data_IF_101758320105
#
_entry.id   IF_101758320105
#
_cell.length_a   1.000
_cell.length_b   1.000
_cell.length_c   1.000
_cell.angle_alpha   90.00
_cell.angle_beta   90.00
_cell.angle_gamma   90.00
#
_symmetry.space_group_name_H-M   'P 1'
#
loop_
_entity.id
_entity.type
_entity.pdbx_description
1 polymer ?
#
# COMPACT_ATOMS: atom_id res chain seq x y z
N UNK A 1 -5.42 2.00 22.39
CA UNK A 1 -5.16 3.06 23.43
C UNK A 1 -5.52 4.38 22.88
N UNK A 2 -5.13 4.39 21.23
CA UNK A 2 -5.44 5.77 20.72
C UNK A 2 -7.47 6.09 20.67
N UNK A 3 -7.98 4.94 20.79
CA UNK A 3 -9.56 5.02 20.85
C UNK A 3 -9.74 5.18 21.98
N UNK A 4 -9.08 4.82 23.87
CA UNK A 4 -9.97 5.08 24.58
C UNK A 4 -9.34 6.45 24.78
N UNK A 5 -8.49 6.72 24.55
CA UNK A 5 -8.37 8.23 24.93
C UNK A 5 -8.93 9.17 24.20
N UNK A 6 -10.00 9.02 23.01
CA UNK A 6 -11.17 9.43 22.21
C UNK A 6 -10.37 10.15 20.88
N UNK A 7 -9.17 9.58 20.94
CA UNK A 7 -8.67 10.50 19.61
C UNK A 7 -9.73 10.19 18.30
N UNK A 8 -10.33 9.67 18.07
CA UNK A 8 -11.05 9.24 17.10
C UNK A 8 -12.92 10.12 17.00
N UNK A 9 -12.63 11.21 18.30
CA UNK A 9 -13.57 12.21 18.33
C UNK A 9 -13.12 13.57 18.06
N UNK A 10 -14.23 14.38 17.64
CA UNK A 10 -13.73 15.93 17.40
C UNK A 10 -13.30 16.59 18.32
N UNK A 11 -13.98 16.37 19.76
CA UNK A 11 -13.82 16.50 21.45
C UNK A 11 -12.06 16.80 21.51
N UNK A 12 -11.73 15.10 21.40
CA UNK A 12 -10.39 14.90 21.32
C UNK A 12 -9.42 16.61 21.46
N UNK A 13 -9.57 17.20 20.04
CA UNK A 13 -8.44 18.11 19.22
C UNK A 13 -9.30 19.32 20.06
N UNK A 14 -10.43 19.48 20.78
CA UNK A 14 -10.94 20.51 21.36
C UNK A 14 -10.08 20.66 22.76
N UNK A 15 -9.98 19.77 23.62
CA UNK A 15 -10.24 19.35 25.20
C UNK A 15 -8.65 19.73 24.69
N UNK A 16 -7.72 19.05 24.25
CA UNK A 16 -6.46 18.53 24.34
C UNK A 16 -5.24 19.94 23.33
N UNK A 17 -5.75 20.95 22.97
CA UNK A 17 -5.54 21.81 21.66
C UNK A 17 -4.87 23.22 22.80
N UNK A 18 -5.78 23.48 24.22
CA UNK A 18 -5.74 24.43 24.75
C UNK A 18 -5.81 25.82 24.03
N UNK A 19 -6.85 25.84 23.20
CA UNK A 19 -7.38 27.14 21.90
C UNK A 19 -6.31 27.33 21.37
N UNK A 20 -5.27 26.24 20.91
CA UNK A 20 -4.15 26.45 19.88
C UNK A 20 -4.35 25.48 18.17
N UNK A 21 -4.67 26.33 17.44
CA UNK A 21 -5.15 25.78 16.48
C UNK A 21 -4.20 24.42 15.84
N UNK A 22 -2.66 25.10 15.28
CA UNK A 22 -1.83 24.60 15.27
C UNK A 22 -1.80 23.06 15.87
N UNK A 23 -2.04 22.85 17.27
CA UNK A 23 -1.78 21.80 18.38
C UNK A 23 -3.23 21.46 17.88
N UNK A 24 -4.63 21.65 17.64
CA UNK A 24 -6.01 21.06 17.45
C UNK A 24 -5.79 20.29 15.82
N UNK A 25 -4.78 21.08 15.23
CA UNK A 25 -4.55 20.34 13.57
C UNK A 25 -3.51 19.20 14.18
N UNK A 26 -2.17 19.17 14.70
CA UNK A 26 -1.64 18.21 15.38
C UNK A 26 -2.52 17.24 16.47
N UNK A 27 -3.79 17.51 16.74
CA UNK A 27 -4.44 16.45 17.38
C UNK A 27 -5.02 15.34 16.27
N UNK A 28 -5.76 16.15 15.15
CA UNK A 28 -6.27 15.40 14.24
C UNK A 28 -5.95 14.68 12.81
N UNK A 29 -4.51 15.15 12.75
CA UNK A 29 -3.23 14.56 12.34
C UNK A 29 -2.77 13.59 12.70
N UNK A 30 -2.67 13.12 14.14
CA UNK A 30 -2.38 12.06 14.58
C UNK A 30 -3.59 10.95 14.85
N UNK A 31 -4.49 10.92 15.07
CA UNK A 31 -5.71 10.41 14.93
C UNK A 31 -5.96 9.80 13.38
N UNK A 32 -5.77 10.55 12.67
CA UNK A 32 -5.32 10.04 10.92
C UNK A 32 -4.20 9.78 10.59
N UNK A 33 -3.56 9.18 10.90
CA UNK A 33 -2.07 8.93 10.78
C UNK A 33 -2.04 7.82 11.50
N UNK A 34 -2.89 7.44 12.42
CA UNK A 34 -2.93 6.22 13.26
C UNK A 34 -3.71 5.28 12.49
N UNK A 35 -5.02 6.11 12.23
CA UNK A 35 -6.03 5.31 11.27
C UNK A 35 -5.46 4.50 9.89
N UNK A 36 -4.42 5.48 9.32
CA UNK A 36 -4.11 5.03 7.77
C UNK A 36 -2.79 4.34 8.07
N UNK A 37 -1.99 4.07 8.95
CA UNK A 37 -0.99 3.25 9.52
C UNK A 37 -1.62 1.74 9.80
N UNK A 38 -3.08 1.52 10.58
CA UNK A 38 -3.61 0.53 11.04
C UNK A 38 -3.73 0.07 9.61
N UNK A 39 -4.43 0.27 8.47
CA UNK A 39 -4.91 0.10 7.21
C UNK A 39 -3.47 -0.36 6.62
N UNK A 40 -2.38 0.28 6.47
CA UNK A 40 -1.54 0.25 5.97
C UNK A 40 -0.87 -1.06 6.74
N UNK A 41 -0.59 -1.40 8.10
CA UNK A 41 -0.32 -2.91 8.59
C UNK A 41 -1.25 -4.00 8.14
N UNK A 42 -2.52 -3.62 7.95
CA UNK A 42 -3.60 -4.96 7.84
C UNK A 42 -3.11 -5.66 5.73
N UNK A 43 -2.83 -4.34 5.01
CA UNK A 43 -2.54 -4.71 4.04
C UNK A 43 -0.91 -5.30 3.43
N UNK A 44 -0.12 -5.18 4.85
CA UNK A 44 1.38 -5.34 4.54
C UNK A 44 0.91 -7.07 5.19
N UNK A 45 0.35 -7.20 6.31
CA UNK A 45 0.02 -8.90 6.69
C UNK A 45 -0.94 -9.12 5.83
N UNK A 46 -1.40 -8.73 4.93
CA UNK A 46 -3.26 -9.47 4.19
C UNK A 46 -4.29 -9.76 5.54
N UNK A 47 -4.57 -9.36 6.30
CA UNK A 47 -5.04 -9.67 7.90
C UNK A 47 -6.04 -8.23 8.41
N UNK A 48 -7.16 -8.26 7.06
CA UNK A 48 -8.30 -7.46 7.02
C UNK A 48 -9.74 -8.17 7.88
N UNK A 49 -10.55 -7.61 8.28
CA UNK A 49 -10.58 -6.17 8.31
C UNK A 49 -9.34 -5.74 9.42
N UNK A 50 -9.18 -4.33 9.43
CA UNK A 50 -8.08 -3.57 10.12
C UNK A 50 -8.77 -3.29 11.70
N UNK A 51 -7.44 -2.97 12.74
CA UNK A 51 -8.07 -2.52 13.51
C UNK A 51 -9.13 -1.50 14.41
N UNK A 52 -9.24 -0.60 13.31
CA UNK A 52 -9.76 0.77 13.41
C UNK A 52 -11.12 0.82 12.59
N UNK A 53 -11.22 0.07 11.81
CA UNK A 53 -12.80 -0.31 10.60
C UNK A 53 -13.59 -0.52 11.83
N UNK A 54 -14.78 -0.16 11.57
CA UNK A 54 -16.28 -0.15 11.99
C UNK A 54 -16.36 0.81 12.94
N UNK A 55 -15.60 1.51 13.96
CA UNK A 55 -15.05 2.88 14.85
C UNK A 55 -15.66 3.77 14.58
N UNK A 56 -16.96 4.37 15.09
CA UNK A 56 -17.32 5.56 14.58
C UNK A 56 -16.21 7.13 14.80
N UNK A 57 -16.06 7.53 13.75
CA UNK A 57 -15.01 8.36 13.77
C UNK A 57 -15.74 9.97 13.11
N UNK A 58 -15.64 10.93 14.69
CA UNK A 58 -16.36 11.97 14.36
C UNK A 58 -14.60 13.26 14.26
N UNK A 59 -13.53 12.38 14.21
CA UNK A 59 -12.60 13.68 13.98
C UNK A 59 -12.37 14.26 12.56
N UNK A 60 -12.60 15.56 12.49
CA UNK A 60 -12.61 16.62 11.46
C UNK A 60 -11.51 15.93 10.41
N UNK A 61 -11.37 16.27 8.96
CA UNK A 61 -9.78 16.35 8.32
C UNK A 61 -8.89 16.96 8.36
N UNK A 62 -7.86 16.80 8.10
CA UNK A 62 -6.59 17.76 8.26
C UNK A 62 -6.62 18.53 7.28
N UNK A 63 -6.17 19.65 7.14
CA UNK A 63 -5.32 20.80 6.14
C UNK A 63 -4.23 20.72 5.55
N UNK A 64 -3.57 21.35 4.46
CA UNK A 64 -2.73 21.03 3.46
C UNK A 64 -1.46 21.21 4.45
N UNK A 65 -0.46 20.53 4.05
CA UNK A 65 0.91 20.31 4.37
C UNK A 65 1.55 21.99 4.44
N UNK A 66 1.42 22.39 3.19
CA UNK A 66 1.96 23.85 3.21
C UNK A 66 1.01 25.01 4.72
N UNK A 67 -0.34 24.49 4.79
CA UNK A 67 -1.20 25.91 6.09
C UNK A 67 -0.08 24.89 7.22
N UNK A 68 -0.45 23.51 7.30
CA UNK A 68 0.16 23.21 8.84
C UNK A 68 1.41 23.99 8.93
N UNK A 69 2.52 23.71 7.96
CA UNK A 69 3.47 23.84 8.12
C UNK A 69 3.81 25.82 8.24
N UNK A 70 2.54 26.35 8.08
CA UNK A 70 3.14 27.65 8.43
C UNK A 70 2.42 27.61 9.49
N UNK A 71 1.73 27.35 9.86
CA UNK A 71 0.39 27.92 11.15
C UNK A 71 -0.52 28.09 10.65
N UNK A 72 -0.84 28.11 9.53
CA UNK A 72 -2.09 29.00 8.58
C UNK A 72 -3.10 28.07 9.04
N UNK A 73 -4.00 27.72 9.71
CA UNK A 73 -4.72 26.88 9.91
C UNK A 73 -6.00 27.05 9.94
N UNK A 74 -6.72 26.28 8.46
CA UNK A 74 -7.97 26.71 8.26
C UNK A 74 -8.97 26.48 9.15
N UNK A 75 -10.33 26.91 9.02
CA UNK A 75 -11.36 25.64 9.78
C UNK A 75 -11.73 24.39 9.26
N UNK A 76 -11.17 23.45 9.45
CA UNK A 76 -11.29 22.11 9.39
C UNK A 76 -12.81 21.83 8.88
N UNK A 77 -12.79 20.65 7.71
CA UNK A 77 -13.96 20.20 7.10
C UNK A 77 -14.47 18.93 7.94
N UNK A 78 -15.43 18.80 8.07
CA UNK A 78 -16.25 17.50 8.41
C UNK A 78 -16.22 16.24 7.62
N UNK A 79 -16.10 15.40 8.55
CA UNK A 79 -16.18 13.81 7.20
C UNK A 79 -17.68 13.88 6.43
N UNK A 80 -18.63 14.49 7.10
CA UNK A 80 -19.42 14.06 6.44
C UNK A 80 -19.99 15.63 5.38
N UNK A 81 -18.99 16.66 5.24
CA UNK A 81 -18.77 17.48 4.20
C UNK A 81 -17.90 16.30 3.03
N UNK A 82 -17.12 15.81 3.09
CA UNK A 82 -16.37 14.38 2.18
C UNK A 82 -17.10 13.47 1.65
N UNK A 83 -17.52 13.41 2.61
CA UNK A 83 -18.65 11.85 2.17
C UNK A 83 -20.03 12.50 1.23
N UNK A 84 -20.13 13.81 1.21
CA UNK A 84 -21.18 14.60 0.42
C UNK A 84 -20.69 15.25 -0.92
N UNK A 85 -19.97 15.05 -1.24
CA UNK A 85 -18.38 16.08 -2.21
C UNK A 85 -18.61 15.73 -3.24
N UNK A 86 -19.65 14.83 -3.80
CA UNK A 86 -20.26 15.01 -5.29
C UNK A 86 -21.39 16.31 -5.43
N UNK A 87 -22.03 16.44 -4.61
CA UNK A 87 -22.77 17.67 -4.09
C UNK A 87 -22.31 19.17 -3.71
N UNK A 88 -21.31 19.31 -3.76
CA UNK A 88 -21.14 20.53 -3.33
C UNK A 88 -20.88 21.47 -4.43
N UNK A 89 -20.81 22.96 -4.42
CA UNK A 89 -20.29 23.85 -4.96
C UNK A 89 -18.89 23.82 -5.89
N UNK A 90 -18.56 23.95 -6.95
CA UNK A 90 -16.95 23.51 -7.74
C UNK A 90 -16.27 24.33 -6.84
N UNK A 91 -16.13 25.76 -6.01
CA UNK A 91 -15.16 26.10 -5.24
C UNK A 91 -15.06 25.77 -3.63
N UNK A 92 -15.65 24.99 -3.09
CA UNK A 92 -15.81 24.03 -1.94
C UNK A 92 -15.53 22.72 -2.08
N UNK A 93 -15.21 22.22 -3.38
CA UNK A 93 -14.24 20.38 -3.59
C UNK A 93 -13.16 20.84 -3.84
N UNK A 94 -12.25 21.87 -3.38
CA UNK A 94 -10.79 21.53 -3.30
C UNK A 94 -10.37 21.22 -1.66
N UNK A 95 -10.41 19.79 -1.22
CA UNK A 95 -10.28 19.07 0.26
C UNK A 95 -8.38 18.95 0.15
N UNK A 96 -7.78 18.68 1.19
CA UNK A 96 -6.59 18.59 1.11
C UNK A 96 -5.92 17.39 1.05
N UNK A 97 -5.19 17.30 0.33
CA UNK A 97 -3.82 15.78 -0.06
C UNK A 97 -4.47 14.90 1.25
N UNK A 98 -4.36 15.22 2.43
CA UNK A 98 -4.58 13.98 3.72
C UNK A 98 -6.12 14.03 3.92
N UNK A 99 -7.13 14.78 3.35
CA UNK A 99 -8.51 14.24 3.46
C UNK A 99 -8.51 13.72 2.11
N UNK A 100 -7.80 13.47 0.95
CA UNK A 100 -7.84 11.97 -0.41
C UNK A 100 -7.69 11.46 0.52
N UNK A 101 -6.56 11.39 0.83
CA UNK A 101 -5.92 9.81 1.61
C UNK A 101 -6.81 8.85 2.36
N UNK A 102 -7.14 10.18 3.27
CA UNK A 102 -8.43 9.11 4.13
C UNK A 102 -9.73 8.56 3.46
N UNK A 103 -10.04 9.66 2.67
CA UNK A 103 -11.30 9.05 1.72
C UNK A 103 -11.09 7.92 0.73
N UNK A 104 -9.74 7.44 0.32
CA UNK A 104 -9.48 6.35 -0.10
C UNK A 104 -9.13 5.14 0.64
N UNK A 105 -9.02 5.92 1.98
CA UNK A 105 -8.34 4.68 2.99
C UNK A 105 -9.36 4.28 3.88
N UNK A 106 -10.61 4.80 3.80
CA UNK A 106 -12.25 4.56 4.16
C UNK A 106 -12.95 4.09 3.13
N UNK A 107 -12.87 4.29 1.53
CA UNK A 107 -13.24 3.43 0.34
C UNK A 107 -12.89 1.98 0.21
N UNK A 108 -11.60 2.07 0.62
CA UNK A 108 -11.29 0.76 1.02
C UNK A 108 -11.10 -0.18 1.76
N UNK A 109 -11.43 0.43 3.07
CA UNK A 109 -12.38 0.07 4.50
C UNK A 109 -13.56 -0.67 4.02
N UNK A 110 -14.38 0.14 3.42
CA UNK A 110 -15.54 -0.48 3.02
C UNK A 110 -15.72 -1.58 2.03
N UNK A 111 -14.75 -1.65 1.05
CA UNK A 111 -14.82 -2.40 -0.22
C UNK A 111 -14.44 -3.84 0.72
N UNK A 112 -13.35 -3.64 1.58
CA UNK A 112 -12.93 -4.65 2.64
C UNK A 112 -13.46 -5.36 3.60
N UNK A 113 -14.54 -5.04 4.18
CA UNK A 113 -15.60 -5.34 5.37
C UNK A 113 -15.94 -6.92 5.30
N UNK A 114 -16.10 -7.50 4.00
CA UNK A 114 -16.22 -8.72 3.96
C UNK A 114 -14.90 -9.61 4.82
N UNK A 115 -13.62 -8.83 4.74
CA UNK A 115 -11.98 -9.63 5.39
C UNK A 115 -11.84 -10.84 4.21
N UNK A 116 -11.33 -11.57 4.68
CA UNK A 116 -10.35 -12.84 3.79
C UNK A 116 -11.14 -14.00 3.78
N UNK A 117 -11.95 -13.99 2.44
CA UNK A 117 -13.14 -14.74 2.34
C UNK A 117 -12.80 -15.20 1.01
N UNK A 118 -13.12 -17.31 1.10
CA UNK A 118 -12.51 -18.00 -0.01
C UNK A 118 -13.97 -18.04 -0.92
N UNK A 119 -15.40 -17.52 -0.37
CA UNK A 119 -16.13 -17.84 -1.08
C UNK A 119 -16.38 -16.82 -2.61
N UNK A 120 -16.58 -17.42 -3.57
CA UNK A 120 -16.49 -16.48 -5.14
C UNK A 120 -17.82 -15.74 -5.31
N UNK A 121 -18.69 -15.80 -4.45
CA UNK A 121 -20.01 -14.95 -4.49
C UNK A 121 -19.13 -13.38 -4.02
N UNK A 122 -18.93 -13.71 -2.95
CA UNK A 122 -18.39 -12.27 -2.00
C UNK A 122 -17.21 -11.84 -2.27
N UNK A 123 -16.22 -12.76 -2.86
CA UNK A 123 -15.09 -12.16 -3.38
C UNK A 123 -15.27 -11.11 -4.90
N UNK A 124 -16.09 -12.14 -5.62
CA UNK A 124 -16.15 -10.89 -7.06
C UNK A 124 -17.27 -9.42 -6.85
N UNK A 125 -17.96 -9.54 -5.49
CA UNK A 125 -18.97 -8.53 -4.81
C UNK A 125 -17.99 -7.36 -4.30
N UNK A 126 -17.24 -8.43 -3.47
CA UNK A 126 -15.82 -7.20 -2.84
C UNK A 126 -15.56 -6.49 -3.52
N UNK A 127 -15.10 -7.03 -5.00
CA UNK A 127 -13.76 -6.71 -6.23
C UNK A 127 -14.72 -5.35 -6.81
N UNK A 128 -15.95 -5.77 -6.96
CA UNK A 128 -16.86 -4.54 -7.90
C UNK A 128 -17.20 -3.12 -6.94
N UNK A 129 -16.96 -3.84 -5.41
CA UNK A 129 -17.39 -2.77 -4.43
C UNK A 129 -15.89 -1.71 -4.95
N UNK A 130 -15.05 -2.41 -4.34
CA UNK A 130 -13.40 -1.83 -4.66
C UNK A 130 -13.64 -1.04 -6.14
N UNK A 131 -13.72 -1.43 -7.05
CA UNK A 131 -14.04 -0.85 -8.10
C UNK A 131 -14.83 0.53 -7.93
N UNK A 132 -16.02 0.28 -7.73
CA UNK A 132 -16.10 1.24 -7.79
C UNK A 132 -16.08 2.58 -6.91
N UNK A 133 -15.66 2.37 -5.87
CA UNK A 133 -15.20 3.42 -4.66
C UNK A 133 -13.83 4.00 -5.26
N UNK A 134 -12.93 3.07 -5.79
CA UNK A 134 -11.93 3.92 -6.28
C UNK A 134 -11.85 4.34 -7.84
N UNK A 135 -12.90 4.30 -8.68
CA UNK A 135 -13.39 5.30 -9.67
C UNK A 135 -14.18 5.91 -9.33
N UNK A 136 -15.14 6.50 -8.02
CA UNK A 136 -15.55 7.10 -7.20
C UNK A 136 -14.91 8.60 -7.15
N UNK A 137 -13.84 8.11 -6.36
CA UNK A 137 -12.98 8.95 -5.48
C UNK A 137 -12.08 9.33 -6.75
N UNK A 138 -11.12 8.68 -7.69
CA UNK A 138 -10.72 9.10 -8.78
C UNK A 138 -11.34 10.20 -9.61
N UNK A 139 -12.96 10.01 -9.79
CA UNK A 139 -13.54 11.00 -10.84
C UNK A 139 -13.86 12.34 -9.83
N UNK A 140 -13.84 12.40 -8.68
CA UNK A 140 -14.22 13.37 -7.72
C UNK A 140 -12.85 14.20 -7.72
N UNK A 141 -11.35 13.66 -7.19
CA UNK A 141 -10.51 14.79 -7.11
C UNK A 141 -10.51 16.13 -7.96
N UNK A 142 -10.33 17.00 -7.19
CA UNK A 142 -9.74 18.43 -7.71
C UNK A 142 -8.87 18.09 -8.99
N UNK A 143 -8.88 19.14 -9.91
CA UNK A 143 -7.40 19.38 -10.89
C UNK A 143 -6.34 19.26 -10.12
N UNK A 144 -5.87 19.73 -9.16
CA UNK A 144 -4.68 20.31 -8.15
C UNK A 144 -4.25 18.73 -7.65
N UNK A 145 -5.33 17.87 -7.06
CA UNK A 145 -4.53 16.63 -6.66
C UNK A 145 -4.81 15.48 -7.50
N UNK A 146 -4.82 15.63 -8.94
CA UNK A 146 -4.42 14.39 -10.04
C UNK A 146 -3.01 15.00 -10.15
N UNK A 147 -2.45 16.28 -9.98
CA UNK A 147 -1.03 16.15 -10.18
C UNK A 147 -0.34 16.34 -9.05
N UNK A 148 0.85 14.97 -9.09
CA UNK A 148 2.27 14.75 -8.26
C UNK A 148 2.88 15.70 -8.16
N UNK A 149 3.36 16.32 -9.35
CA UNK A 149 4.60 17.64 -9.56
C UNK A 149 3.68 18.83 -9.94
N UNK A 150 3.61 19.67 -8.90
CA UNK A 150 2.72 20.97 -8.95
C UNK A 150 3.93 22.50 -10.13
N UNK A 151 2.84 23.25 -10.62
CA UNK A 151 3.49 24.05 -11.09
C UNK A 151 4.95 25.12 -11.18
N UNK A 152 4.76 25.15 -9.34
CA UNK A 152 5.73 25.56 -8.87
C UNK A 152 7.55 24.11 -8.58
N UNK A 153 6.98 23.32 -9.03
CA UNK A 153 7.99 22.43 -8.68
C UNK A 153 8.19 21.58 -7.53
N UNK A 154 7.03 22.02 -6.91
CA UNK A 154 6.91 21.30 -5.78
C UNK A 154 5.97 20.08 -5.72
N UNK A 155 6.21 18.50 -4.78
CA UNK A 155 5.62 17.69 -5.37
C UNK A 155 4.94 17.06 -3.92
N UNK A 156 3.74 16.52 -4.83
CA UNK A 156 2.69 16.16 -3.43
C UNK A 156 2.67 14.52 -2.71
N UNK A 157 3.84 14.33 -1.80
CA UNK A 157 3.73 12.89 -1.55
C UNK A 157 3.00 12.72 -0.45
N UNK A 158 1.82 12.96 -0.50
CA UNK A 158 0.48 12.54 0.38
C UNK A 158 -0.54 11.81 -0.58
N UNK A 159 -0.78 12.33 -2.05
CA UNK A 159 -1.33 12.12 -3.52
C UNK A 159 -0.41 10.83 -3.78
N UNK A 160 0.66 11.40 -3.53
CA UNK A 160 1.76 10.19 -4.60
C UNK A 160 2.16 8.85 -3.27
N UNK A 161 1.78 9.20 -2.13
CA UNK A 161 1.51 8.07 -1.22
C UNK A 161 0.19 7.29 -1.62
N UNK A 162 -1.05 8.15 -1.60
CA UNK A 162 -2.53 7.35 -2.28
C UNK A 162 -2.60 7.47 -3.40
N UNK A 163 -2.05 7.36 -4.55
CA UNK A 163 -1.96 6.42 -6.15
C UNK A 163 -1.60 5.29 -5.87
N UNK A 164 -0.45 5.24 -5.10
CA UNK A 164 0.35 3.97 -4.67
C UNK A 164 -0.30 2.67 -4.19
N UNK A 165 -0.90 3.56 -2.39
CA UNK A 165 -2.27 2.53 -2.22
C UNK A 165 -2.95 2.17 -2.84
N UNK A 166 -3.65 2.80 -3.66
CA UNK A 166 -5.01 2.88 -5.01
C UNK A 166 -4.35 1.44 -5.84
N UNK A 167 -3.45 1.66 -6.58
CA UNK A 167 -2.57 0.81 -7.63
C UNK A 167 -2.13 -0.60 -6.72
N UNK A 168 -1.71 -0.59 -5.74
CA UNK A 168 -1.11 -2.11 -4.61
C UNK A 168 -2.68 -2.02 -4.58
N UNK A 169 -3.51 -1.85 -3.91
CA UNK A 169 -5.01 -2.62 -3.66
C UNK A 169 -5.56 -3.02 -4.85
N UNK A 170 -5.41 -2.37 -6.14
CA UNK A 170 -6.36 -2.93 -7.73
C UNK A 170 -5.54 -4.12 -8.19
N UNK A 171 -4.56 -4.26 -7.61
CA UNK A 171 -3.24 -5.44 -7.93
C UNK A 171 -3.89 -6.54 -6.87
N UNK A 172 -4.30 -6.26 -5.54
CA UNK A 172 -4.21 -7.53 -4.52
C UNK A 172 -5.73 -7.72 -4.70
N UNK A 173 -7.00 -6.69 -5.28
CA UNK A 173 -7.94 -7.74 -5.01
C UNK A 173 -8.35 -8.08 -7.20
N UNK A 174 -7.25 -7.61 -7.69
CA UNK A 174 -7.68 -8.55 -9.28
C UNK A 174 -7.02 -9.78 -9.58
N UNK A 175 -5.98 -9.94 -9.10
CA UNK A 175 -4.65 -10.16 -9.23
C UNK A 175 -5.32 -11.89 -8.86
N UNK A 176 -5.78 -12.46 -7.76
CA UNK A 176 -6.58 -14.06 -7.22
C UNK A 176 -7.99 -14.45 -8.73
N UNK A 177 -8.38 -13.23 -8.84
CA UNK A 177 -9.40 -13.67 -10.16
C UNK A 177 -8.94 -13.25 -11.67
N UNK A 178 -7.33 -12.71 -11.55
CA UNK A 178 -6.89 -12.64 -12.93
C UNK A 178 -6.22 -14.33 -13.60
N UNK A 179 -5.27 -14.06 -15.01
CA UNK A 179 -4.56 -14.94 -15.63
C UNK A 179 -2.78 -14.83 -15.23
N UNK A 180 -3.00 -14.07 -13.72
CA UNK A 180 -1.55 -13.64 -13.05
C UNK A 180 -1.50 -14.91 -12.37
N UNK A 181 -1.02 -16.18 -12.67
CA UNK A 181 -1.35 -17.53 -11.56
C UNK A 181 -0.25 -17.08 -10.95
N UNK A 182 -0.70 -17.59 -9.34
CA UNK A 182 0.62 -17.65 -8.29
C UNK A 182 1.16 -18.66 -8.14
N UNK A 183 2.52 -18.45 -8.04
CA UNK A 183 3.38 -19.33 -7.67
C UNK A 183 3.73 -19.96 -6.65
N UNK A 184 4.05 -21.08 -6.29
CA UNK A 184 4.32 -21.87 -5.07
C UNK A 184 5.36 -21.02 -4.37
N UNK A 185 6.16 -20.68 -5.04
CA UNK A 185 7.58 -19.94 -4.65
C UNK A 185 7.65 -18.46 -3.94
N UNK A 186 6.28 -17.88 -4.06
CA UNK A 186 6.00 -16.39 -3.34
C UNK A 186 5.42 -16.90 -2.04
N UNK A 187 5.43 -17.64 -1.68
CA UNK A 187 5.70 -17.74 0.14
C UNK A 187 6.34 -17.62 0.64
N UNK A 188 7.63 -17.05 -0.01
CA UNK A 188 8.89 -17.13 1.03
C UNK A 188 8.66 -15.29 0.79
N UNK A 189 8.51 -14.83 0.51
CA UNK A 189 7.98 -13.01 0.70
C UNK A 189 6.92 -12.53 1.73
N UNK A 190 7.75 -12.16 2.78
CA UNK A 190 6.56 -11.70 3.72
C UNK A 190 5.39 -10.50 3.65
N UNK A 191 5.57 -9.81 2.88
CA UNK A 191 4.88 -9.05 1.75
C UNK A 191 4.10 -8.90 0.41
N UNK A 192 4.01 -10.51 0.18
CA UNK A 192 3.15 -11.06 -0.72
C UNK A 192 1.74 -11.68 0.14
N UNK A 193 1.01 -11.57 -0.92
CA UNK A 193 -0.66 -12.19 -0.39
C UNK A 193 -0.17 -13.62 -0.35
N UNK A 194 -0.84 -14.20 0.50
CA UNK A 194 -0.75 -15.83 0.50
C UNK A 194 -1.84 -16.10 -0.89
N UNK A 195 -1.36 -17.42 -2.01
CA UNK A 195 -1.71 -18.26 -2.98
C UNK A 195 -3.63 -18.27 -2.31
N UNK A 196 -4.15 -17.69 -3.48
CA UNK A 196 -5.44 -17.61 -3.11
C UNK A 196 -6.06 -19.21 -2.84
N UNK A 197 -6.43 -19.71 -2.17
CA UNK A 197 -7.86 -20.96 -2.39
C UNK A 197 -8.23 -21.64 -3.76
N UNK A 198 -7.71 -22.34 -3.82
CA UNK A 198 -8.24 -23.46 -5.18
C UNK A 198 -9.36 -23.54 -5.68
N UNK A 199 -10.32 -23.09 -4.24
CA UNK A 199 -12.24 -22.56 -4.77
C UNK A 199 -11.95 -20.97 -5.51
N UNK A 200 -11.57 -19.99 -5.25
CA UNK A 200 -11.24 -18.91 -5.92
C UNK A 200 -10.78 -18.64 -7.29
N UNK A 201 -11.58 -19.31 -8.07
CA UNK A 201 -11.41 -19.27 -9.56
C UNK A 201 -12.83 -18.64 -10.36
N UNK A 202 -11.66 -17.68 -11.34
CA UNK A 202 -13.10 -17.03 -12.22
C UNK A 202 -13.24 -18.15 -13.58
N UNK A 203 -14.02 -19.07 -13.33
CA UNK A 203 -15.13 -19.78 -14.65
C UNK A 203 -15.21 -19.28 -15.93
N UNK A 204 -15.11 -17.67 -15.78
CA UNK A 204 -15.87 -16.87 -17.19
C UNK A 204 -14.71 -16.55 -17.67
N UNK A 205 -14.08 -16.98 -18.70
CA UNK A 205 -12.95 -16.76 -19.29
C UNK A 205 -12.83 -14.83 -19.89
N UNK A 206 -14.12 -14.18 -20.22
CA UNK A 206 -14.14 -12.92 -20.06
C UNK A 206 -14.17 -12.22 -18.97
N UNK A 207 -14.39 -12.65 -17.79
CA UNK A 207 -14.33 -12.02 -16.33
C UNK A 207 -12.68 -12.10 -15.79
N UNK A 208 -12.25 -13.18 -16.07
CA UNK A 208 -11.14 -13.20 -15.46
C UNK A 208 -10.02 -12.23 -16.48
N UNK A 209 -10.55 -12.33 -17.57
CA UNK A 209 -9.44 -11.66 -18.89
C UNK A 209 -9.61 -10.04 -18.23
N UNK A 210 -10.93 -9.73 -17.88
CA UNK A 210 -11.05 -7.96 -17.62
C UNK A 210 -10.29 -7.93 -16.13
N UNK A 211 -10.37 -8.90 -15.23
CA UNK A 211 -9.45 -9.14 -13.90
C UNK A 211 -7.81 -8.84 -14.42
N UNK A 212 -7.37 -9.57 -15.14
CA UNK A 212 -6.23 -9.42 -15.82
C UNK A 212 -5.51 -8.13 -16.29
N UNK A 213 -6.96 -7.49 -17.49
CA UNK A 213 -6.61 -6.27 -17.97
C UNK A 213 -6.37 -5.10 -16.34
N UNK A 214 -7.27 -4.79 -15.44
CA UNK A 214 -6.85 -4.30 -14.77
C UNK A 214 -5.80 -4.08 -13.63
N UNK A 215 -5.20 -5.53 -13.37
CA UNK A 215 -4.30 -6.09 -12.66
C UNK A 215 -3.13 -5.62 -13.14
N UNK A 216 -2.75 -5.72 -14.79
CA UNK A 216 -1.76 -5.42 -15.48
C UNK A 216 -2.12 -3.73 -15.77
N UNK A 217 -2.61 -3.01 -15.75
CA UNK A 217 -2.72 -1.10 -15.64
C UNK A 217 -2.21 -1.10 -14.63
N UNK A 218 -3.26 -1.42 -13.45
CA UNK A 218 -2.57 -1.28 -11.93
C UNK A 218 -0.66 -1.25 -11.85
N UNK A 219 0.05 -2.85 -12.35
CA UNK A 219 1.11 -2.44 -12.19
C UNK A 219 1.72 -1.62 -12.97
N UNK A 220 1.05 -0.98 -14.33
CA UNK A 220 2.04 -0.34 -15.33
C UNK A 220 2.39 1.22 -13.89
N UNK A 221 0.64 1.75 -13.87
CA UNK A 221 0.58 2.20 -13.10
C UNK A 221 1.76 3.07 -12.01
N UNK A 222 1.70 1.81 -11.05
CA UNK A 222 2.86 1.90 -10.03
C UNK A 222 4.46 1.70 -10.76
N UNK A 223 4.85 0.95 -12.04
CA UNK A 223 5.92 1.45 -12.54
C UNK A 223 6.36 2.99 -12.97
N UNK A 224 5.04 3.76 -13.34
CA UNK A 224 5.14 5.05 -13.44
C UNK A 224 5.63 5.88 -12.93
N UNK A 225 4.87 5.80 -11.48
CA UNK A 225 4.85 6.17 -9.87
C UNK A 225 6.62 5.61 -9.82
N UNK A 226 7.18 4.72 -10.05
CA UNK A 226 8.11 4.71 -9.21
C UNK A 226 9.57 5.15 -10.45
N UNK A 227 9.06 5.59 -11.58
CA UNK A 227 9.79 6.53 -12.60
C UNK A 227 10.05 7.87 -12.26
N UNK A 228 9.02 8.54 -11.49
CA UNK A 228 9.22 9.84 -11.18
C UNK A 228 10.58 10.34 -10.32
N UNK A 229 10.75 11.56 -10.58
CA UNK A 229 12.05 12.08 -10.22
C UNK A 229 11.94 12.14 -8.33
N UNK A 230 11.51 11.53 -7.84
CA UNK A 230 11.38 11.84 -6.04
C UNK A 230 12.48 10.97 -5.64
N UNK A 231 13.04 11.26 -4.47
CA UNK A 231 14.22 10.97 -3.49
C UNK A 231 12.90 9.77 -2.97
N UNK A 232 12.88 8.18 -3.16
CA UNK A 232 12.64 7.37 -2.69
C UNK A 232 12.85 6.97 -1.22
N UNK A 233 13.66 7.70 -0.55
CA UNK A 233 14.43 7.66 0.56
C UNK A 233 13.66 8.76 1.57
N UNK A 234 12.56 9.47 1.11
CA UNK A 234 11.78 10.26 2.22
C UNK A 234 10.35 9.77 2.50
N UNK A 235 10.23 8.52 1.56
CA UNK A 235 8.90 7.71 1.21
C UNK A 235 8.68 7.40 3.00
N UNK A 236 7.73 6.94 3.36
CA UNK A 236 7.08 6.21 4.07
C UNK A 236 7.95 4.56 3.77
N UNK A 237 7.91 3.74 4.70
CA UNK A 237 8.77 2.52 4.68
C UNK A 237 7.64 1.47 4.27
N UNK A 238 6.23 1.69 4.40
CA UNK A 238 5.11 1.08 3.52
C UNK A 238 4.92 0.33 2.57
N UNK A 239 5.99 1.28 1.94
CA UNK A 239 5.98 1.75 0.14
C UNK A 239 6.83 0.09 -0.38
N UNK A 240 8.03 -0.38 0.57
CA UNK A 240 8.50 -1.51 0.81
C UNK A 240 7.62 -2.89 0.33
N UNK A 241 6.63 -2.98 1.11
CA UNK A 241 5.35 -4.00 1.37
C UNK A 241 5.18 -3.76 -0.30
N UNK A 242 4.39 -2.35 -0.37
CA UNK A 242 3.68 -2.22 -1.75
C UNK A 242 4.33 -2.48 -2.96
N UNK A 243 5.84 -2.09 -3.28
CA UNK A 243 6.13 -2.34 -3.87
C UNK A 243 6.84 -3.79 -4.37
N UNK A 244 6.74 -4.66 -3.17
CA UNK A 244 7.05 -6.60 -3.38
C UNK A 244 6.03 -6.45 -3.76
N UNK A 245 4.80 -6.59 -3.27
CA UNK A 245 3.31 -7.28 -3.83
C UNK A 245 3.17 -7.21 -5.54
N UNK A 246 2.97 -5.75 -5.51
CA UNK A 246 3.37 -5.11 -7.19
C UNK A 246 4.65 -5.68 -7.79
N UNK A 247 5.47 -5.68 -7.98
CA UNK A 247 6.50 -6.46 -8.24
C UNK A 247 6.08 -8.22 -8.44
N UNK A 248 5.79 -8.85 -7.42
CA UNK A 248 5.59 -10.80 -7.53
C UNK A 248 4.59 -10.61 -8.34
N UNK A 249 3.31 -9.86 -8.39
CA UNK A 249 1.97 -9.40 -9.54
C UNK A 249 2.98 -9.58 -11.31
N UNK A 250 3.89 -8.64 -11.37
CA UNK A 250 4.72 -8.38 -12.26
C UNK A 250 5.29 -9.35 -12.85
N UNK A 251 6.09 -10.20 -12.11
CA UNK A 251 6.93 -11.43 -12.40
C UNK A 251 5.85 -12.48 -13.00
N UNK A 252 4.84 -12.51 -12.27
CA UNK A 252 3.52 -13.53 -12.70
C UNK A 252 3.32 -12.74 -14.45
N UNK A 253 2.44 -11.91 -14.37
CA UNK A 253 2.28 -10.70 -15.90
C UNK A 253 3.47 -11.13 -16.51
N UNK A 254 4.83 -11.12 -16.52
CA UNK A 254 5.72 -11.36 -17.29
C UNK A 254 5.98 -12.86 -17.83
N UNK A 255 6.14 -14.04 -16.84
CA UNK A 255 5.72 -15.71 -17.05
C UNK A 255 4.89 -15.78 -18.09
N UNK A 256 3.45 -15.54 -18.12
CA UNK A 256 2.04 -15.97 -18.56
C UNK A 256 1.54 -14.87 -19.21
N UNK A 257 1.35 -13.50 -19.53
CA UNK A 257 0.50 -12.79 -19.94
C UNK A 257 1.78 -11.64 -21.35
N UNK A 258 3.17 -11.72 -20.50
CA UNK A 258 3.72 -10.88 -21.52
C UNK A 258 4.42 -11.62 -22.82
N UNK A 259 4.61 -11.14 -23.90
CA UNK A 259 5.20 -11.85 -24.77
C UNK A 259 6.02 -10.59 -25.58
N UNK A 260 6.92 -11.05 -26.71
CA UNK A 260 7.95 -10.20 -27.11
C UNK A 260 8.16 -9.07 -27.24
N UNK A 261 8.09 -7.93 -27.40
CA UNK A 261 8.44 -6.53 -27.10
C UNK A 261 8.09 -5.87 -25.35
N UNK A 262 6.78 -6.40 -25.34
CA UNK A 262 5.99 -6.24 -24.11
C UNK A 262 6.90 -6.77 -22.93
N UNK A 263 7.13 -7.94 -22.97
CA UNK A 263 8.11 -8.52 -21.84
C UNK A 263 9.46 -8.62 -21.73
N UNK A 264 10.01 -7.51 -23.24
CA UNK A 264 11.70 -6.52 -22.95
C UNK A 264 11.24 -5.21 -22.15
N UNK A 265 10.01 -4.54 -22.26
CA UNK A 265 9.81 -3.61 -21.68
C UNK A 265 9.66 -3.86 -20.09
N UNK A 266 8.69 -4.61 -19.69
CA UNK A 266 8.04 -4.86 -18.20
C UNK A 266 9.75 -5.41 -17.63
N UNK A 267 10.79 -6.29 -18.13
CA UNK A 267 11.88 -6.65 -17.62
C UNK A 267 12.53 -5.56 -17.25
N UNK A 268 12.51 -4.30 -17.78
CA UNK A 268 13.17 -2.96 -17.92
C UNK A 268 12.71 -2.55 -16.00
N UNK A 269 11.24 -2.05 -16.73
CA UNK A 269 10.50 -1.87 -14.95
C UNK A 269 10.47 -2.71 -13.95
N UNK A 270 11.04 -4.13 -13.69
CA UNK A 270 10.85 -4.83 -12.67
C UNK A 270 12.60 -4.77 -12.45
N UNK A 271 13.42 -3.71 -13.28
CA UNK A 271 14.94 -4.04 -12.78
C UNK A 271 14.66 -2.63 -12.34
N UNK A 272 14.17 -1.48 -12.38
CA UNK A 272 13.39 -0.22 -12.07
C UNK A 272 13.50 -0.62 -10.02
N UNK A 273 11.98 -1.31 -10.16
CA UNK A 273 11.32 -1.63 -8.91
C UNK A 273 12.19 -2.50 -7.78
N UNK A 274 13.28 -3.30 -8.38
CA UNK A 274 14.37 -3.93 -8.08
C UNK A 274 15.37 -3.32 -7.51
N UNK A 275 16.02 -2.49 -8.59
CA UNK A 275 17.02 -1.03 -7.98
C UNK A 275 16.15 -0.19 -6.86
N UNK A 276 15.01 0.31 -6.58
CA UNK A 276 13.78 0.91 -5.78
C UNK A 276 14.49 0.27 -4.27
N UNK A 277 14.47 -1.04 -4.61
CA UNK A 277 14.04 -1.51 -3.01
C UNK A 277 15.79 -2.07 -2.45
N UNK A 278 16.72 -1.89 -3.38
CA UNK A 278 18.26 -2.01 -3.38
C UNK A 278 18.30 -0.45 -2.73
N UNK A 279 18.22 0.64 -3.38
CA UNK A 279 18.46 1.70 -2.72
C UNK A 279 17.90 2.22 -1.40
N UNK A 280 15.97 1.59 -1.05
CA UNK A 280 15.69 1.54 0.15
C UNK A 280 16.55 0.76 1.45
N UNK A 281 16.81 -0.73 0.45
CA UNK A 281 17.88 -1.32 1.53
C UNK A 281 18.58 -1.02 2.52
N UNK A 282 18.96 0.28 1.89
CA UNK A 282 20.13 1.06 2.34
C UNK A 282 20.21 1.86 3.91
N UNK A 283 18.70 2.10 4.53
CA UNK A 283 18.13 2.40 5.81
C UNK A 283 17.31 1.38 6.23
N UNK A 284 16.42 0.42 5.48
CA UNK A 284 15.61 -0.30 5.77
C UNK A 284 15.60 -1.30 6.14
N UNK A 285 16.04 -2.40 7.37
CA UNK A 285 15.94 -3.81 7.14
C UNK A 285 14.79 -4.51 6.63
N UNK A 286 13.81 -4.09 7.01
CA UNK A 286 12.50 -4.46 5.69
C UNK A 286 12.92 -4.60 4.48
N UNK A 287 13.24 -3.68 3.79
CA UNK A 287 14.02 -3.67 2.25
C UNK A 287 15.00 -4.39 2.04
N UNK A 288 15.96 -4.30 3.22
CA UNK A 288 16.98 -5.95 2.85
C UNK A 288 16.86 -6.99 2.69
N UNK A 289 15.66 -7.22 3.63
CA UNK A 289 14.55 -8.60 3.59
C UNK A 289 13.89 -8.79 2.40
N UNK A 290 12.80 -7.91 2.17
CA UNK A 290 12.23 -8.18 0.73
C UNK A 290 13.30 -8.12 -0.38
N UNK A 291 14.33 -7.08 -0.47
CA UNK A 291 15.03 -7.43 -2.35
C UNK A 291 15.53 -8.54 -2.57
N UNK A 292 15.43 -9.14 -0.85
CA UNK A 292 16.53 -10.62 -1.17
C UNK A 292 15.17 -11.80 -1.73
N UNK A 293 13.88 -11.56 -0.83
CA UNK A 293 13.10 -12.46 -1.35
C UNK A 293 12.37 -12.35 -2.40
N UNK A 294 12.03 -11.10 -3.22
CA UNK A 294 11.88 -11.22 -4.73
C UNK A 294 12.66 -11.00 -5.69
N UNK A 295 14.07 -11.19 -5.09
CA UNK A 295 15.38 -11.37 -5.81
C UNK A 295 15.05 -13.27 -6.00
N UNK A 296 14.92 -13.91 -5.01
CA UNK A 296 14.62 -15.13 -5.40
C UNK A 296 13.69 -15.99 -6.25
N UNK A 297 12.42 -14.93 -6.22
CA UNK A 297 10.66 -15.00 -6.55
C UNK A 297 11.47 -15.32 -8.06
N UNK A 298 11.81 -14.12 -8.16
CA UNK A 298 12.74 -13.34 -9.84
C UNK A 298 13.47 -14.38 -10.41
N UNK A 299 14.04 -15.29 -9.76
CA UNK A 299 14.91 -16.47 -10.45
C UNK A 299 14.11 -17.65 -10.86
N UNK A 300 13.20 -18.18 -10.04
CA UNK A 300 12.31 -19.14 -10.33
C UNK A 300 11.31 -18.33 -11.20
N UNK A 301 10.35 -17.72 -11.40
CA UNK A 301 9.34 -17.32 -12.29
C UNK A 301 10.00 -16.73 -13.59
N UNK A 302 11.35 -16.17 -13.86
CA UNK A 302 11.68 -15.56 -15.16
C UNK A 302 12.75 -17.10 -15.40
N UNK A 303 12.71 -17.64 -15.20
CA UNK A 303 13.88 -18.83 -15.36
C UNK A 303 15.36 -18.71 -15.81
N UNK A 304 15.60 -17.94 -14.91
CA UNK A 304 16.93 -17.49 -14.97
C UNK A 304 17.93 -18.42 -14.06
N UNK A 305 16.96 -19.25 -12.78
CA UNK A 305 17.36 -20.75 -12.53
C UNK A 305 17.52 -21.44 -13.99
N UNK A 306 19.04 -21.70 -14.52
CA UNK A 306 19.60 -22.94 -15.11
C UNK A 306 19.61 -24.03 -14.43
N UNK A 307 18.67 -25.27 -14.31
CA UNK A 307 18.82 -26.32 -14.07
C UNK A 307 20.10 -27.04 -13.71
N UNK A 308 20.59 -28.25 -12.88
CA UNK A 308 19.25 -28.94 -12.14
C UNK A 308 20.41 -28.31 -11.05
N UNK A 309 20.21 -29.97 -9.74
CA UNK A 309 19.72 -31.32 -9.57
C UNK A 309 18.61 -31.61 -8.57
N UNK A 310 18.81 -32.74 -8.55
CA UNK A 310 17.62 -33.06 -7.71
C UNK A 310 17.70 -33.44 -5.93
N UNK A 311 16.46 -33.24 -5.37
CA UNK A 311 16.36 -33.22 -3.91
C UNK A 311 17.96 -34.16 -2.90
N UNK A 312 18.28 -33.43 -2.01
CA UNK A 312 18.41 -33.62 -0.29
C UNK A 312 18.84 -32.93 -0.11
N UNK A 313 18.61 -33.06 1.41
CA UNK A 313 19.30 -32.53 2.81
C UNK A 313 19.32 -31.72 3.40
N UNK A 314 19.06 -31.19 4.23
CA UNK A 314 18.92 -29.75 5.10
C UNK A 314 20.09 -30.12 5.86
N UNK A 315 20.92 -29.06 5.70
CA UNK A 315 22.18 -28.49 6.26
C UNK A 315 22.11 -26.63 6.40
N UNK A 316 22.38 -26.02 7.44
CA UNK A 316 22.55 -24.83 7.98
C UNK A 316 23.85 -24.34 7.36
N UNK A 317 23.54 -23.33 6.43
CA UNK A 317 24.72 -22.60 6.79
C UNK A 317 25.31 -21.26 8.35
N UNK A 318 26.16 -22.19 8.73
CA UNK A 318 26.71 -20.89 9.36
C UNK A 318 27.33 -19.87 8.61
N UNK A 319 27.22 -18.72 8.82
CA UNK A 319 28.07 -17.32 8.39
C UNK A 319 28.58 -16.32 9.26
N UNK A 320 29.85 -15.87 8.88
CA UNK A 320 30.74 -15.18 9.78
C UNK A 320 30.96 -13.58 8.75
N UNK A 321 30.16 -12.51 9.63
CA UNK A 321 30.61 -11.61 8.92
C UNK A 321 31.47 -10.98 9.50
N UNK A 322 31.87 -10.49 7.95
CA UNK A 322 33.10 -9.75 8.07
C UNK A 322 32.50 -8.01 8.63
N UNK A 323 33.94 -7.95 9.11
CA UNK A 323 33.64 -6.24 9.58
C UNK A 323 33.91 -5.00 8.95
N UNK A 324 33.03 -4.58 8.96
CA UNK A 324 33.29 -3.08 8.33
C UNK A 324 32.99 -1.92 9.17
N UNK A 325 33.71 -0.80 8.77
CA UNK A 325 33.88 0.28 9.36
C UNK A 325 32.61 1.46 9.40
N UNK A 326 32.38 1.76 11.32
CA UNK A 326 31.18 2.03 11.57
C UNK A 326 31.55 3.45 11.45
N UNK A 327 30.48 4.37 10.83
CA UNK A 327 29.87 5.72 11.00
C UNK A 327 28.77 5.73 11.60
N UNK A 328 28.71 6.96 12.60
CA UNK A 328 27.84 7.22 13.52
C UNK A 328 26.96 7.63 12.83
N UNK A 329 25.31 6.52 13.20
CA UNK A 329 24.02 6.65 12.25
C UNK A 329 23.22 7.90 13.69
N UNK A 330 22.37 8.63 12.79
CA UNK A 330 21.60 9.61 13.68
C UNK A 330 20.61 8.61 14.21
N UNK A 331 20.49 8.99 15.22
CA UNK A 331 19.19 8.07 16.22
C UNK A 331 17.92 8.39 15.98
N UNK A 332 17.12 8.27 14.68
CA UNK A 332 15.87 7.71 14.31
C UNK A 332 15.74 6.15 15.10
N UNK A 333 14.38 6.17 16.12
CA UNK A 333 14.12 5.20 16.52
C UNK A 333 14.68 3.88 16.14
N UNK A 334 15.39 2.95 16.48
CA UNK A 334 15.66 1.36 15.69
C UNK A 334 14.32 0.52 15.48
N UNK A 335 12.97 1.09 14.91
CA UNK A 335 11.84 0.01 14.77
C UNK A 335 11.86 -0.83 13.91
N UNK A 336 11.88 -2.07 14.70
CA UNK A 336 11.98 -3.10 13.95
C UNK A 336 10.71 -3.57 12.71
N UNK A 337 10.55 -3.17 12.04
CA UNK A 337 9.52 -3.61 11.26
C UNK A 337 9.22 -5.26 10.19
N UNK A 338 10.45 -5.81 10.60
CA UNK A 338 10.21 -7.05 10.36
C UNK A 338 10.17 -7.91 11.63
N UNK A 339 9.98 -7.42 12.72
CA UNK A 339 9.74 -7.92 13.76
C UNK A 339 8.41 -7.61 14.34
N UNK A 340 8.02 -6.50 13.78
CA UNK A 340 6.44 -5.75 13.95
C UNK A 340 5.65 -6.27 12.64
N UNK A 341 5.96 -6.98 12.01
CA UNK A 341 5.19 -7.42 10.72
C UNK A 341 4.76 -9.32 11.50
N UNK A 342 6.60 -9.92 11.52
CA UNK A 342 6.51 -11.32 11.82
C UNK A 342 5.39 -11.75 12.80
N UNK A 343 5.41 -10.89 13.87
CA UNK A 343 4.61 -11.04 14.98
C UNK A 343 2.79 -11.13 15.20
N UNK A 344 2.70 -10.43 14.03
CA UNK A 344 0.97 -10.41 13.54
C UNK A 344 1.08 -11.80 12.81
N UNK A 345 1.65 -12.03 11.94
CA UNK A 345 1.58 -13.33 11.02
C UNK A 345 2.01 -14.40 11.53
N UNK A 346 2.50 -14.98 12.71
CA UNK A 346 2.93 -15.80 13.75
C UNK A 346 1.12 -16.42 14.42
N UNK A 347 0.32 -15.03 14.95
CA UNK A 347 -0.63 -15.16 15.29
C UNK A 347 -2.34 -16.56 14.32
N UNK A 348 -1.20 -16.78 13.46
CA UNK A 348 -1.90 -17.91 12.72
C UNK A 348 -1.38 -19.51 12.29
N UNK A 349 -0.50 -19.36 13.17
CA UNK A 349 0.19 -20.70 13.37
C UNK A 349 -0.24 -21.65 14.47
N UNK A 350 -1.15 -20.96 15.42
CA UNK A 350 -1.41 -21.08 16.77
C UNK A 350 -2.88 -22.02 17.06
N UNK A 351 -3.34 -22.02 15.77
CA UNK A 351 -4.86 -22.48 16.17
C UNK A 351 -5.16 -23.36 15.21
N UNK A 352 -5.01 -24.90 15.93
CA UNK A 352 -5.45 -26.04 15.60
C UNK A 352 -6.44 -26.31 16.24
#
# INVERSE_FOLDING_TARGET
MAVSLGMNKKEFAQIYSEADSVLAESCRRTWWVMYITDAHIAGSTHMYPFRTSNIGITTDLPCEEEQYGRGAIPFPRSLEDYENREFLGEDETDFSSYAELIGLTRGIDRALSPGNTTDNQVYTTMSASSDTSVRAWCSLLSPNKRQLIRPDGSFDEVMFKAFFIMHTFAVEIHRPLSALTHSAIEYISHCAPLAPSGQLKCNNAKERDLHTDKCTQAINSIDELLALPTDMKTHSPFIICMIANVTIAHLSACRFIFFGDRRVKSREKIRLAMGTLKRLSERWKLAKRTYREIGIVARELLSLAKDPPARLGAVEPSVSDPISPAFPASDMLDFDFCDFFDADARGLTGAN
#
